data_IF_577055617830
#
_entry.id   IF_577055617830
#
_cell.length_a   1.000
_cell.length_b   1.000
_cell.length_c   1.000
_cell.angle_alpha   90.00
_cell.angle_beta   90.00
_cell.angle_gamma   90.00
#
_symmetry.space_group_name_H-M   'P 1'
#
loop_
_entity.id
_entity.type
_entity.pdbx_description
1 polymer ?
#
# COMPACT_ATOMS: atom_id res chain seq x y z
N UNK A 1 -11.25 -3.06 1.88
CA UNK A 1 -10.75 -4.58 1.96
C UNK A 1 -10.75 -5.29 0.94
N UNK A 2 -11.30 -5.00 0.28
CA UNK A 2 -11.47 -6.19 -1.36
C UNK A 2 -10.27 -5.52 -2.32
N UNK A 3 -10.17 -4.48 -2.54
CA UNK A 3 -8.95 -3.52 -3.48
C UNK A 3 -7.85 -3.48 -3.19
N UNK A 4 -7.69 -4.05 -1.50
CA UNK A 4 -6.16 -4.17 -0.94
C UNK A 4 -5.96 -5.83 -1.37
N UNK A 5 -6.78 -6.61 -1.47
CA UNK A 5 -6.73 -8.42 -1.50
C UNK A 5 -6.54 -8.03 -3.47
N UNK A 6 -7.36 -7.37 -3.99
CA UNK A 6 -7.33 -7.18 -5.52
C UNK A 6 -5.63 -6.78 -5.51
N UNK A 7 -5.64 -6.16 -5.10
CA UNK A 7 -3.62 -5.55 -5.42
C UNK A 7 -2.68 -6.31 -4.82
N UNK A 8 -2.65 -7.28 -4.06
CA UNK A 8 -1.79 -8.65 -3.63
C UNK A 8 -2.04 -9.39 -4.30
N UNK A 9 -3.23 -9.69 -5.05
CA UNK A 9 -3.18 -10.51 -5.93
C UNK A 9 -2.70 -10.62 -7.21
N UNK A 10 -2.76 -9.20 -7.86
CA UNK A 10 -2.40 -8.92 -9.32
C UNK A 10 -0.64 -8.80 -8.98
N UNK A 11 -0.01 -8.27 -8.04
CA UNK A 11 1.17 -8.30 -7.75
C UNK A 11 1.47 -9.82 -7.53
N UNK A 12 1.18 -10.46 -6.87
CA UNK A 12 1.86 -11.59 -6.32
C UNK A 12 1.54 -12.40 -7.79
N UNK A 13 0.46 -12.27 -8.65
CA UNK A 13 0.18 -12.97 -10.28
C UNK A 13 2.12 -12.48 -10.54
N UNK A 14 2.05 -11.76 -11.18
CA UNK A 14 2.73 -10.82 -11.74
C UNK A 14 4.35 -11.48 -11.26
N UNK A 15 4.77 -11.45 -9.95
CA UNK A 15 5.70 -11.99 -9.50
C UNK A 15 6.19 -13.55 -9.58
N UNK A 16 5.00 -14.09 -9.38
CA UNK A 16 4.99 -15.44 -9.23
C UNK A 16 5.20 -16.23 -11.18
N UNK A 17 4.91 -15.09 -12.19
CA UNK A 17 5.05 -15.46 -13.66
C UNK A 17 6.33 -15.31 -13.94
N UNK A 18 7.37 -15.23 -13.46
CA UNK A 18 8.72 -15.36 -13.81
C UNK A 18 9.62 -16.35 -12.65
N UNK A 19 9.00 -17.21 -12.15
CA UNK A 19 9.33 -17.98 -10.88
C UNK A 19 9.14 -19.46 -11.74
N UNK A 20 9.81 -20.15 -11.99
CA UNK A 20 9.75 -21.62 -12.61
C UNK A 20 9.08 -23.09 -11.36
N UNK A 21 10.06 -22.36 -9.91
CA UNK A 21 10.23 -23.57 -9.02
C UNK A 21 9.30 -23.01 -7.89
N UNK A 22 8.69 -24.59 -7.74
CA UNK A 22 7.80 -23.98 -6.44
C UNK A 22 8.75 -23.46 -4.78
N UNK A 23 9.68 -24.02 -4.53
CA UNK A 23 10.54 -23.19 -3.40
C UNK A 23 10.82 -21.84 -4.13
N UNK A 24 11.64 -21.55 -5.09
CA UNK A 24 11.85 -20.25 -5.38
C UNK A 24 10.84 -19.20 -4.60
N UNK A 25 9.61 -19.76 -5.47
CA UNK A 25 7.67 -19.08 -5.17
C UNK A 25 7.98 -18.46 -4.19
N UNK A 26 8.06 -19.68 -2.93
CA UNK A 26 7.53 -19.66 -1.93
C UNK A 26 8.60 -18.61 -1.19
N UNK A 27 10.06 -18.96 -1.12
CA UNK A 27 10.88 -17.88 -1.06
C UNK A 27 10.34 -16.82 -1.13
N UNK A 28 10.52 -16.12 -2.01
CA UNK A 28 10.12 -15.05 -2.93
C UNK A 28 8.94 -14.43 -2.48
N UNK A 29 7.81 -15.26 -2.01
CA UNK A 29 6.32 -14.84 -1.53
C UNK A 29 6.78 -14.24 -0.18
N UNK A 30 7.49 -15.02 0.73
CA UNK A 30 7.88 -14.11 1.82
C UNK A 30 8.88 -13.30 2.07
N UNK A 31 9.89 -13.30 1.37
CA UNK A 31 10.86 -11.76 1.23
C UNK A 31 9.74 -10.54 0.99
N UNK A 32 9.13 -10.85 -0.17
CA UNK A 32 8.15 -10.14 -0.76
C UNK A 32 7.15 -9.62 0.56
N UNK A 33 6.25 -10.00 1.15
CA UNK A 33 5.63 -9.76 1.46
C UNK A 33 6.19 -9.33 3.10
N UNK A 34 7.24 -9.46 3.20
CA UNK A 34 7.81 -8.90 4.92
C UNK A 34 8.33 -7.97 4.07
N UNK A 35 9.17 -7.19 3.36
CA UNK A 35 10.04 -6.39 3.15
C UNK A 35 8.95 -4.98 2.75
N UNK A 36 7.85 -5.81 1.49
CA UNK A 36 6.45 -4.67 1.34
C UNK A 36 6.06 -4.44 2.75
N UNK A 37 5.27 -4.92 2.95
CA UNK A 37 4.46 -4.70 4.52
C UNK A 37 5.37 -3.18 5.36
N UNK A 38 7.09 -3.78 5.10
CA UNK A 38 7.97 -2.79 6.26
C UNK A 38 7.87 -1.66 5.20
N UNK A 39 7.96 -1.67 4.08
CA UNK A 39 8.39 -0.20 3.33
C UNK A 39 7.14 0.38 2.98
N UNK A 40 5.83 -0.52 2.76
CA UNK A 40 4.42 0.44 2.69
C UNK A 40 3.84 0.86 3.85
N UNK A 41 4.71 0.92 4.88
CA UNK A 41 3.76 1.08 6.51
C UNK A 41 2.93 0.38 7.21
N UNK A 42 3.00 -0.91 7.17
CA UNK A 42 1.69 -1.73 7.18
C UNK A 42 2.48 -2.18 9.14
N UNK A 43 3.79 -2.31 9.08
CA UNK A 43 4.23 -2.63 10.48
C UNK A 43 5.07 -1.28 11.33
N UNK A 44 4.93 -0.68 10.47
CA UNK A 44 5.64 0.77 10.89
C UNK A 44 5.81 2.06 10.50
N UNK A 45 4.94 3.02 10.88
CA UNK A 45 4.34 4.32 10.38
C UNK A 45 5.77 4.86 9.34
N UNK A 46 5.18 5.49 8.40
CA UNK A 46 5.43 6.22 7.43
C UNK A 46 6.38 7.59 7.42
N UNK A 47 5.61 7.57 8.20
CA UNK A 47 6.07 9.19 9.28
C UNK A 47 7.70 9.64 10.15
N UNK A 48 7.57 7.91 10.65
CA UNK A 48 8.86 7.72 11.56
C UNK A 48 10.17 7.66 10.64
N UNK A 49 9.83 7.33 9.24
CA UNK A 49 11.04 7.18 8.29
C UNK A 49 12.21 8.33 8.53
N UNK A 50 13.28 8.15 8.11
CA UNK A 50 13.39 9.45 7.50
C UNK A 50 13.59 10.37 6.11
N UNK A 51 13.33 11.29 6.27
CA UNK A 51 12.71 12.29 4.98
C UNK A 51 12.70 11.58 3.63
N UNK A 52 14.40 11.23 3.39
CA UNK A 52 14.33 10.41 1.74
C UNK A 52 13.86 9.30 1.88
N UNK A 53 13.65 8.17 2.88
CA UNK A 53 12.97 6.91 3.06
C UNK A 53 11.45 7.42 2.48
N UNK A 54 10.80 8.37 3.33
CA UNK A 54 9.35 8.34 4.00
C UNK A 54 8.83 8.93 2.25
N UNK A 55 9.93 10.06 1.30
CA UNK A 55 9.65 10.21 0.19
C UNK A 55 9.30 9.18 -0.89
N UNK A 56 10.22 8.17 -1.05
CA UNK A 56 10.79 6.97 -2.00
C UNK A 56 9.44 6.29 -1.52
N UNK A 57 9.12 6.00 0.00
CA UNK A 57 7.82 4.88 -0.10
C UNK A 57 6.77 5.60 0.04
N UNK A 58 6.49 6.85 -0.32
CA UNK A 58 5.39 7.52 -0.48
C UNK A 58 5.07 7.12 -2.03
N UNK A 59 5.83 6.94 -3.14
CA UNK A 59 5.47 6.45 -4.40
C UNK A 59 5.10 5.38 -4.52
N UNK A 60 5.41 4.16 -3.84
CA UNK A 60 4.60 3.33 -3.90
C UNK A 60 3.13 3.12 -3.71
N UNK A 61 2.37 2.33 -4.63
CA UNK A 61 0.96 2.29 -4.51
C UNK A 61 0.59 1.98 -3.21
N UNK A 62 1.19 0.36 -2.39
CA UNK A 62 1.02 -0.25 -1.13
C UNK A 62 1.03 0.92 0.08
N UNK A 63 1.75 2.06 0.10
CA UNK A 63 1.33 2.81 1.11
C UNK A 63 0.19 3.59 1.27
N UNK A 64 -0.54 3.62 -0.26
CA UNK A 64 -1.93 4.13 -0.14
C UNK A 64 -2.57 3.12 0.39
N UNK A 65 -2.67 1.75 0.11
CA UNK A 65 -3.27 0.93 0.93
C UNK A 65 -3.73 0.97 2.16
N UNK A 66 -2.13 0.84 2.83
CA UNK A 66 -1.74 0.80 4.44
C UNK A 66 -2.76 2.31 4.75
N UNK A 67 -2.26 3.30 4.15
CA UNK A 67 -3.14 4.53 4.77
C UNK A 67 -4.63 4.35 4.69
N UNK A 68 -4.78 4.00 3.43
CA UNK A 68 -6.60 3.72 3.88
C UNK A 68 -7.22 2.91 4.95
N UNK A 69 -6.03 2.28 4.58
CA UNK A 69 -6.68 1.17 5.83
C UNK A 69 -6.94 1.94 7.34
N UNK A 70 -5.98 2.36 7.47
CA UNK A 70 -5.36 3.16 8.31
C UNK A 70 -6.35 4.16 8.98
N UNK A 71 -6.64 5.01 8.16
CA UNK A 71 -7.78 6.15 7.78
C UNK A 71 -9.27 5.88 7.88
N UNK A 72 -9.76 4.44 7.90
CA UNK A 72 -11.11 4.07 7.90
C UNK A 72 -10.98 2.61 9.58
N UNK A 73 -9.66 2.39 9.57
CA UNK A 73 -10.09 1.63 10.86
C UNK A 73 -10.02 2.94 12.24
N UNK A 74 -9.02 3.78 12.07
CA UNK A 74 -8.89 4.24 13.01
C UNK A 74 -9.37 5.90 13.04
N UNK A 75 -9.59 6.34 12.46
CA UNK A 75 -10.43 7.46 11.66
C UNK A 75 -11.32 8.43 12.81
N UNK A 76 -12.52 7.16 13.14
CA UNK A 76 -13.61 7.47 14.10
C UNK A 76 -12.39 7.70 15.41
N UNK A 77 -12.03 7.20 16.10
CA UNK A 77 -10.49 7.50 17.59
C UNK A 77 -10.17 8.75 17.68
N UNK A 78 -10.47 9.90 16.35
CA UNK A 78 -10.30 11.30 16.58
C UNK A 78 -11.38 11.80 17.35
N UNK A 79 -12.90 11.22 17.52
CA UNK A 79 -14.06 12.01 17.62
C UNK A 79 -13.96 11.44 18.98
N UNK A 80 -13.69 10.20 19.43
CA UNK A 80 -13.67 9.44 21.07
C UNK A 80 -13.04 10.18 21.97
N UNK A 81 -11.46 10.71 21.40
CA UNK A 81 -10.28 11.64 22.00
C UNK A 81 -10.73 12.86 22.38
N UNK A 82 -11.21 13.52 21.96
CA UNK A 82 -12.24 14.61 21.93
C UNK A 82 -13.29 14.43 23.17
N UNK A 83 -13.82 13.72 22.40
CA UNK A 83 -15.32 12.83 23.36
C UNK A 83 -14.21 12.70 24.79
N UNK A 84 -12.88 12.35 25.24
CA UNK A 84 -12.88 11.80 26.91
C UNK A 84 -12.13 12.87 26.97
N UNK A 85 -12.08 14.04 26.57
CA UNK A 85 -11.82 15.23 27.43
C UNK A 85 -10.03 15.65 26.81
N UNK A 86 -9.65 15.01 25.48
CA UNK A 86 -7.82 15.05 25.31
C UNK A 86 -8.29 16.32 24.31
N UNK A 87 -6.87 17.28 24.81
CA UNK A 87 -7.22 18.11 23.72
C UNK A 87 -7.27 18.05 22.23
N UNK A 88 -7.42 18.71 21.34
CA UNK A 88 -7.10 18.62 20.28
C UNK A 88 -5.94 18.32 19.51
N UNK A 89 -4.92 19.33 19.97
CA UNK A 89 -3.84 18.91 19.81
C UNK A 89 -3.37 17.98 19.57
N UNK A 90 -3.30 16.97 21.02
CA UNK A 90 -2.75 16.26 21.19
C UNK A 90 -3.54 14.88 20.33
N UNK A 91 -4.93 14.96 20.33
CA UNK A 91 -5.22 13.80 19.64
C UNK A 91 -4.77 13.66 18.35
N UNK A 92 -4.74 15.51 17.46
CA UNK A 92 -3.82 15.16 16.21
C UNK A 92 -2.56 14.78 16.03
N UNK A 93 -1.67 14.77 17.04
CA UNK A 93 -0.49 14.35 17.22
C UNK A 93 -0.47 12.91 17.41
N UNK A 94 -1.55 12.39 17.89
CA UNK A 94 -1.66 10.98 18.14
C UNK A 94 -2.11 10.25 16.58
N UNK A 95 -2.82 10.56 15.85
CA UNK A 95 -3.24 10.53 14.39
C UNK A 95 -2.23 11.15 13.37
N UNK A 96 -1.70 11.88 13.66
CA UNK A 96 -0.11 11.97 12.80
C UNK A 96 0.36 11.12 12.83
N UNK A 97 1.03 10.73 14.10
CA UNK A 97 2.18 9.62 14.62
C UNK A 97 1.82 8.21 13.81
N UNK A 98 0.56 7.97 13.69
CA UNK A 98 -0.11 6.56 13.44
C UNK A 98 -0.56 6.21 11.96
N UNK A 99 -0.03 7.34 10.89
CA UNK A 99 -0.22 8.27 9.35
C UNK A 99 -2.07 7.87 9.07
N UNK A 100 -2.53 7.82 10.52
CA UNK A 100 -4.32 8.10 10.15
C UNK A 100 -4.44 9.42 8.93
N UNK A 101 -3.72 10.32 9.46
CA UNK A 101 -3.56 11.70 7.99
C UNK A 101 -1.97 11.43 7.46
N UNK A 102 -2.33 11.02 6.16
CA UNK A 102 -1.65 10.82 5.21
C UNK A 102 -0.75 12.31 4.14
N UNK A 103 0.28 12.58 4.60
CA UNK A 103 1.07 13.63 4.04
C UNK A 103 2.14 13.28 2.63
N UNK A 104 1.75 14.00 1.56
CA UNK A 104 3.02 13.68 0.80
C UNK A 104 3.72 14.72 0.63
N UNK A 105 4.98 15.53 0.35
CA UNK A 105 5.80 16.06 0.56
C UNK A 105 4.79 17.54 1.04
N UNK A 106 4.65 16.85 2.12
CA UNK A 106 3.97 18.09 3.17
C UNK A 106 2.49 18.57 2.55
N UNK A 107 1.77 18.07 1.87
CA UNK A 107 0.66 18.19 1.73
C UNK A 107 -0.26 16.65 1.86
N UNK A 108 -1.49 17.14 3.05
CA UNK A 108 -2.34 16.50 3.15
C UNK A 108 -3.26 15.96 1.87
N UNK A 109 -2.93 14.09 2.02
CA UNK A 109 -3.43 13.72 0.46
C UNK A 109 -4.92 12.96 1.03
N UNK A 110 -6.11 14.17 0.31
CA UNK A 110 -7.36 13.70 0.08
C UNK A 110 -7.77 12.02 0.50
N UNK A 111 -8.29 11.82 0.86
CA UNK A 111 -8.68 10.26 0.82
C UNK A 111 -9.56 9.41 -0.41
N UNK A 112 -9.97 10.64 -1.32
CA UNK A 112 -10.54 10.16 -2.76
C UNK A 112 -9.31 10.15 -3.45
N UNK A 113 -8.05 10.46 -3.50
CA UNK A 113 -7.31 10.88 -4.40
C UNK A 113 -6.13 9.16 -4.02
N UNK A 114 -6.38 8.84 -2.41
CA UNK A 114 -5.62 8.12 -1.98
C UNK A 114 -6.34 6.32 -2.94
N UNK A 115 -7.92 6.67 -2.81
CA UNK A 115 -8.50 5.60 -3.91
C UNK A 115 -8.52 5.66 -5.22
N UNK A 116 -8.15 6.94 -5.78
CA UNK A 116 -7.67 7.09 -7.43
C UNK A 116 -6.41 6.07 -7.79
N UNK A 117 -5.49 6.41 -7.21
CA UNK A 117 -4.13 5.61 -6.74
C UNK A 117 -4.38 4.33 -6.74
N UNK A 118 -5.18 3.86 -5.65
CA UNK A 118 -4.98 2.77 -5.75
C UNK A 118 -6.13 1.91 -6.55
N UNK A 119 -6.87 2.27 -7.38
CA UNK A 119 -7.61 1.78 -8.61
C UNK A 119 -6.99 1.83 -9.32
N UNK A 120 -6.17 2.55 -10.08
CA UNK A 120 -4.75 3.22 -11.00
C UNK A 120 -3.98 1.64 -10.93
N UNK A 121 -3.12 1.65 -9.40
CA UNK A 121 -2.17 0.57 -9.38
C UNK A 121 -2.78 -0.78 -10.17
N UNK A 122 -4.32 -1.12 -9.61
CA UNK A 122 -4.85 -2.26 -9.86
C UNK A 122 -4.64 -2.96 -11.29
N UNK A 123 -5.48 -1.58 -11.74
CA UNK A 123 -5.40 -1.60 -13.28
C UNK A 123 -4.20 -1.72 -14.17
N UNK A 124 -3.16 -0.88 -13.62
CA UNK A 124 -1.88 -0.69 -14.45
C UNK A 124 -1.10 -2.63 -14.20
N UNK A 125 -1.56 -3.10 -12.56
CA UNK A 125 -0.30 -4.63 -12.56
C UNK A 125 -1.31 -5.50 -13.14
N UNK A 126 -3.01 -5.54 -13.50
CA UNK A 126 -3.55 -6.42 -13.93
C UNK A 126 -3.18 -6.10 -15.46
N UNK A 127 -3.51 -4.79 -16.10
CA UNK A 127 -2.68 -4.73 -17.69
C UNK A 127 -1.14 -5.30 -17.95
N UNK A 128 -0.55 -5.22 -16.67
CA UNK A 128 0.82 -5.94 -16.83
C UNK A 128 0.52 -7.31 -17.02
N UNK A 129 0.38 -8.02 -16.66
CA UNK A 129 -0.33 -9.56 -16.43
C UNK A 129 -1.14 -9.90 -17.55
N UNK A 130 -1.78 -8.97 -18.05
CA UNK A 130 -2.49 -9.74 -19.67
C UNK A 130 -1.58 -9.20 -20.54
N UNK A 131 -0.66 -8.40 -20.35
CA UNK A 131 -0.01 -8.15 -21.94
C UNK A 131 1.33 -9.32 -21.89
N UNK A 132 2.21 -9.66 -20.68
CA UNK A 132 2.67 -10.02 -20.54
C UNK A 132 2.34 -11.96 -21.11
N UNK A 133 1.45 -12.18 -20.58
CA UNK A 133 0.74 -13.44 -20.60
C UNK A 133 0.51 -13.62 -21.84
N UNK A 134 -0.42 -12.65 -22.98
CA UNK A 134 -0.46 -12.64 -23.95
C UNK A 134 0.71 -12.82 -24.91
N UNK A 135 1.69 -11.56 -24.91
CA UNK A 135 2.88 -11.89 -25.81
C UNK A 135 3.53 -13.41 -25.52
N UNK A 136 3.46 -13.94 -24.15
CA UNK A 136 3.64 -15.40 -24.05
C UNK A 136 2.90 -16.57 -24.92
N UNK A 137 1.99 -16.47 -25.16
CA UNK A 137 0.83 -17.02 -26.33
C UNK A 137 1.37 -16.97 -27.43
N UNK A 138 1.36 -15.62 -27.59
CA UNK A 138 2.23 -15.63 -29.30
C UNK A 138 3.61 -16.15 -29.41
N UNK A 139 4.21 -16.27 -28.65
CA UNK A 139 5.50 -17.21 -28.98
C UNK A 139 5.55 -18.10 -29.01
N UNK A 140 4.36 -19.02 -28.40
CA UNK A 140 4.34 -20.79 -28.27
C UNK A 140 3.75 -20.90 -29.79
N UNK A 141 2.61 -19.92 -30.32
CA UNK A 141 1.83 -20.39 -31.49
C UNK A 141 2.64 -19.80 -32.82
N UNK A 142 4.30 -19.33 -32.64
CA UNK A 142 4.90 -19.38 -33.77
C UNK A 142 6.14 -20.49 -33.46
#
# INVERSE_FOLDING_TARGET
MILNAAFGTALSSVVCYFLKSKSAITAVSTIVSTVYGFICGAYYPVSQFATGISNTVMCLPGTYFTALLRTHFMGGFGSEFLASGMPASAAKGILDSLDVNFYFFGSKVPVWAMYVVAVCAVIGLVAIFVLINTIKIKRIKK
#
